data_IF_110032930014
#
_entry.id   IF_110032930014
#
_cell.length_a   1.000
_cell.length_b   1.000
_cell.length_c   1.000
_cell.angle_alpha   90.00
_cell.angle_beta   90.00
_cell.angle_gamma   90.00
#
_symmetry.space_group_name_H-M   'P 1'
#
loop_
_entity.id
_entity.type
_entity.pdbx_description
1 polymer ?
#
# COMPACT_ATOMS: atom_id res chain seq x y z
N UNK A 1 13.51 -73.58 -17.97
CA UNK A 1 12.72 -72.22 -17.47
C UNK A 1 13.23 -72.22 -16.29
N UNK A 2 13.82 -70.17 -17.04
CA UNK A 2 14.58 -69.40 -15.86
C UNK A 2 13.79 -68.44 -15.50
N UNK A 3 13.53 -68.21 -14.04
CA UNK A 3 12.99 -67.26 -13.45
C UNK A 3 13.65 -66.00 -13.48
N UNK A 4 13.30 -64.82 -13.85
CA UNK A 4 13.65 -63.84 -13.62
C UNK A 4 14.12 -63.24 -11.97
N UNK A 5 15.35 -62.87 -11.66
CA UNK A 5 15.19 -62.47 -10.15
C UNK A 5 14.27 -61.17 -9.67
N UNK A 6 14.12 -60.88 -8.76
CA UNK A 6 12.89 -60.08 -8.53
C UNK A 6 13.39 -58.53 -8.01
N UNK A 7 12.78 -57.36 -8.82
CA UNK A 7 13.46 -55.81 -8.79
C UNK A 7 14.02 -55.49 -7.17
N UNK A 8 15.59 -55.55 -7.07
CA UNK A 8 16.07 -55.34 -5.95
C UNK A 8 15.67 -53.56 -5.47
N UNK A 9 14.76 -52.88 -6.01
CA UNK A 9 14.91 -51.51 -5.78
C UNK A 9 13.30 -51.00 -5.63
N UNK A 10 13.84 -50.30 -4.32
CA UNK A 10 12.40 -49.51 -4.16
C UNK A 10 11.42 -49.31 -4.65
N UNK A 11 10.26 -49.47 -5.02
CA UNK A 11 9.54 -48.75 -6.22
C UNK A 11 9.14 -47.04 -5.75
N UNK A 12 9.10 -46.09 -6.80
CA UNK A 12 8.90 -44.91 -6.82
C UNK A 12 7.91 -44.63 -5.87
N UNK A 13 6.72 -44.90 -5.67
CA UNK A 13 5.57 -44.89 -4.68
C UNK A 13 5.66 -45.02 -3.46
N UNK A 14 6.87 -46.27 -2.73
CA UNK A 14 7.41 -46.65 -1.54
C UNK A 14 8.21 -45.78 -1.10
N UNK A 15 9.20 -44.48 -2.23
CA UNK A 15 9.94 -43.75 -1.56
C UNK A 15 8.65 -42.55 -1.29
N UNK A 16 8.32 -42.44 -2.50
CA UNK A 16 7.06 -41.06 -1.89
C UNK A 16 6.27 -41.45 -1.10
N UNK A 17 5.78 -42.55 -0.18
CA UNK A 17 5.24 -42.44 0.75
C UNK A 17 5.70 -42.39 2.49
N UNK A 18 7.01 -41.60 2.28
CA UNK A 18 7.91 -41.87 3.27
C UNK A 18 7.73 -40.54 3.89
N UNK A 19 7.28 -40.33 4.95
CA UNK A 19 6.88 -38.74 5.03
C UNK A 19 8.14 -37.80 5.33
N UNK A 20 9.03 -38.96 6.23
CA UNK A 20 10.44 -37.87 6.26
C UNK A 20 11.27 -37.04 5.45
N UNK A 21 11.13 -38.08 3.69
CA UNK A 21 11.32 -37.52 2.69
C UNK A 21 10.56 -36.14 2.37
N UNK A 22 9.94 -36.18 2.64
CA UNK A 22 9.09 -34.66 2.96
C UNK A 22 9.23 -33.36 3.47
N UNK A 23 9.78 -33.64 4.36
CA UNK A 23 9.99 -32.68 5.83
C UNK A 23 11.18 -31.44 5.28
N UNK A 24 11.87 -31.81 4.61
CA UNK A 24 12.46 -30.72 3.94
C UNK A 24 12.17 -29.83 2.75
N UNK A 25 11.76 -30.35 1.60
CA UNK A 25 10.77 -29.69 0.81
C UNK A 25 9.76 -29.11 1.23
N UNK A 26 8.53 -29.68 2.36
CA UNK A 26 7.90 -29.10 2.98
C UNK A 26 7.92 -27.99 3.97
N UNK A 27 9.27 -28.06 4.63
CA UNK A 27 9.71 -26.84 5.08
C UNK A 27 9.83 -25.55 4.45
N UNK A 28 10.93 -26.03 3.43
CA UNK A 28 11.45 -25.19 2.34
C UNK A 28 9.90 -24.38 2.02
N UNK A 29 8.91 -25.40 1.00
CA UNK A 29 7.80 -24.29 0.35
C UNK A 29 6.84 -23.42 1.45
N UNK A 30 6.83 -23.90 2.86
CA UNK A 30 6.32 -23.61 3.94
C UNK A 30 7.28 -22.31 4.43
N UNK A 31 8.32 -21.98 4.46
CA UNK A 31 9.40 -20.87 4.82
C UNK A 31 8.68 -19.63 3.56
N UNK A 32 9.14 -20.30 2.03
CA UNK A 32 8.82 -19.27 0.92
C UNK A 32 7.50 -18.73 1.16
N UNK A 33 6.62 -19.60 1.12
CA UNK A 33 4.56 -19.43 1.15
C UNK A 33 4.93 -18.18 3.24
N UNK A 34 5.63 -18.75 3.82
CA UNK A 34 5.40 -17.51 4.87
C UNK A 34 6.28 -16.54 4.56
N UNK A 35 7.40 -16.63 3.91
CA UNK A 35 7.98 -15.01 3.46
C UNK A 35 7.03 -14.58 2.36
N UNK A 36 6.12 -14.86 1.17
CA UNK A 36 5.56 -14.44 0.11
C UNK A 36 4.52 -13.65 0.96
N UNK A 37 3.94 -14.46 2.48
CA UNK A 37 2.72 -13.93 3.08
C UNK A 37 3.21 -12.69 3.44
N UNK A 38 4.81 -12.48 4.09
CA UNK A 38 4.96 -11.50 5.21
C UNK A 38 5.32 -10.16 4.35
N UNK A 39 5.94 -10.48 2.79
CA UNK A 39 5.84 -9.42 2.14
C UNK A 39 4.55 -9.03 1.69
N UNK A 40 3.70 -9.74 1.03
CA UNK A 40 2.52 -8.96 1.06
C UNK A 40 1.50 -8.31 1.96
N UNK A 41 1.64 -8.92 3.06
CA UNK A 41 1.15 -8.42 4.15
C UNK A 41 1.98 -7.34 5.06
N UNK A 42 3.12 -7.63 4.88
CA UNK A 42 4.29 -6.68 5.64
C UNK A 42 4.10 -4.91 5.32
N UNK A 43 3.73 -4.52 4.13
CA UNK A 43 3.13 -3.40 4.05
C UNK A 43 1.90 -2.94 4.03
N UNK A 44 0.99 -4.10 4.92
CA UNK A 44 -0.25 -3.64 5.63
C UNK A 44 -0.29 -3.72 7.09
N UNK A 45 0.85 -4.75 7.36
CA UNK A 45 0.84 -4.94 8.92
C UNK A 45 1.35 -3.58 9.42
N UNK A 46 2.29 -2.82 9.29
CA UNK A 46 2.97 -1.11 9.92
C UNK A 46 2.47 -0.41 9.10
N UNK A 47 1.20 0.30 8.61
CA UNK A 47 1.16 1.38 7.60
C UNK A 47 1.48 2.78 8.43
N UNK A 48 1.49 2.32 9.52
CA UNK A 48 2.07 4.02 10.15
C UNK A 48 3.10 4.10 10.15
N UNK A 49 4.21 2.92 10.38
CA UNK A 49 5.31 2.86 10.23
C UNK A 49 6.39 3.60 8.61
N UNK A 50 5.25 2.99 7.51
CA UNK A 50 5.64 3.59 6.17
C UNK A 50 4.79 4.57 5.90
N UNK A 51 3.76 5.84 6.15
CA UNK A 51 2.42 6.21 6.03
C UNK A 51 3.80 7.76 6.28
N UNK A 52 4.77 8.00 6.51
CA UNK A 52 5.31 9.08 7.03
C UNK A 52 5.41 10.07 5.74
N UNK A 53 5.16 11.15 5.65
CA UNK A 53 5.23 12.28 4.92
C UNK A 53 4.43 11.83 3.24
N UNK A 54 3.04 11.67 4.19
CA UNK A 54 2.15 10.84 2.42
C UNK A 54 1.74 12.28 1.69
N UNK A 55 1.89 12.30 0.23
CA UNK A 55 1.90 13.56 -0.10
C UNK A 55 0.53 14.10 -0.96
N UNK A 56 -0.32 14.55 -0.14
CA UNK A 56 -2.13 14.80 -0.35
C UNK A 56 -1.82 16.15 -0.50
N UNK A 57 -2.54 16.39 -1.77
CA UNK A 57 -3.44 17.47 -2.62
C UNK A 57 -4.42 18.19 -1.95
N UNK A 58 -4.43 19.43 -1.70
CA UNK A 58 -5.40 20.17 -1.41
C UNK A 58 -5.77 20.86 -1.97
N UNK A 59 -7.04 21.13 -2.74
CA UNK A 59 -7.34 21.87 -3.58
C UNK A 59 -8.82 23.03 -3.14
N UNK A 60 -8.62 23.85 -3.23
CA UNK A 60 -9.75 25.27 -2.64
C UNK A 60 -10.55 25.97 -4.46
N UNK A 61 -11.87 24.70 -4.83
CA UNK A 61 -12.52 24.89 -5.73
C UNK A 61 -13.06 26.09 -5.04
N UNK A 62 -13.34 27.13 -4.19
CA UNK A 62 -14.44 27.58 -3.59
C UNK A 62 -13.85 29.30 -4.06
N UNK A 63 -15.12 29.50 -5.33
CA UNK A 63 -14.53 30.88 -6.04
C UNK A 63 -14.79 32.42 -5.15
N UNK A 64 -15.59 31.73 -4.22
CA UNK A 64 -15.96 32.89 -2.60
C UNK A 64 -17.25 33.33 -2.98
N UNK A 65 -18.44 34.00 -2.45
CA UNK A 65 -18.96 34.77 -2.32
C UNK A 65 -19.02 36.39 -2.64
N UNK A 66 -19.61 37.01 -3.33
CA UNK A 66 -19.93 38.33 -3.52
C UNK A 66 -20.03 38.80 -2.07
N UNK A 67 -19.09 39.89 -1.56
CA UNK A 67 -19.51 40.44 -0.43
C UNK A 67 -20.86 41.22 -0.40
N UNK A 68 -21.57 40.48 0.69
CA UNK A 68 -22.78 41.58 0.84
C UNK A 68 -22.88 43.32 1.01
N UNK A 69 -23.32 43.90 0.00
CA UNK A 69 -23.72 45.23 -0.12
C UNK A 69 -22.94 45.81 2.02
N UNK A 70 -22.21 46.65 1.64
CA UNK A 70 -21.12 46.83 2.68
C UNK A 70 -20.13 46.44 3.19
N UNK A 71 -20.04 45.06 2.78
CA UNK A 71 -18.69 44.39 3.43
C UNK A 71 -17.58 44.78 2.09
N UNK A 72 -16.14 44.73 3.04
CA UNK A 72 -15.28 45.25 3.13
C UNK A 72 -14.58 43.80 2.04
N UNK A 73 -14.22 42.77 1.80
CA UNK A 73 -14.16 41.64 1.07
C UNK A 73 -14.78 40.38 0.76
N UNK A 74 -14.55 39.87 -0.48
CA UNK A 74 -15.34 38.78 -0.61
C UNK A 74 -14.87 37.73 0.14
N UNK A 75 -16.10 36.56 0.68
CA UNK A 75 -15.81 35.97 1.56
C UNK A 75 -15.72 34.75 0.87
N UNK A 76 -14.35 33.83 0.96
CA UNK A 76 -13.90 32.39 0.68
C UNK A 76 -13.79 31.25 1.60
N UNK A 77 -14.74 31.06 2.03
CA UNK A 77 -14.94 29.89 2.73
C UNK A 77 -13.70 28.50 2.94
N UNK A 78 -13.70 28.36 1.54
CA UNK A 78 -12.85 27.44 0.81
C UNK A 78 -11.07 27.34 1.08
N UNK A 79 -10.89 28.36 0.97
CA UNK A 79 -9.90 29.40 1.80
C UNK A 79 -9.36 29.41 3.15
N UNK A 80 -10.50 29.60 3.98
CA UNK A 80 -9.99 29.22 5.14
C UNK A 80 -10.11 27.89 5.80
N UNK A 81 -10.86 27.23 5.44
CA UNK A 81 -10.61 25.58 5.88
C UNK A 81 -9.59 25.26 4.97
N UNK A 82 -8.68 24.96 3.64
CA UNK A 82 -8.05 24.42 3.42
C UNK A 82 -6.65 25.28 4.04
N UNK A 83 -6.64 26.44 4.42
CA UNK A 83 -5.55 27.02 5.67
C UNK A 83 -5.79 26.41 6.83
N UNK A 84 -6.91 25.72 7.38
CA UNK A 84 -6.77 25.29 8.44
C UNK A 84 -6.47 23.81 8.24
N UNK A 85 -6.14 23.29 7.50
CA UNK A 85 -5.82 22.01 7.29
C UNK A 85 -4.53 21.73 6.95
N UNK A 86 -4.06 22.45 5.78
CA UNK A 86 -2.40 22.90 5.68
C UNK A 86 -1.97 23.35 6.89
N UNK A 87 -2.35 24.09 7.73
CA UNK A 87 -1.19 24.28 9.33
C UNK A 87 -2.09 24.10 10.39
N UNK A 88 -2.86 22.91 10.11
CA UNK A 88 -3.14 22.03 11.93
C UNK A 88 -1.52 21.29 12.08
N UNK A 89 -2.19 21.22 13.20
CA UNK A 89 -0.78 20.52 13.97
C UNK A 89 -0.45 18.94 13.81
N UNK A 90 0.41 18.66 13.11
CA UNK A 90 0.51 17.08 12.72
C UNK A 90 2.14 17.15 13.68
N UNK A 91 2.24 16.47 14.76
CA UNK A 91 3.50 16.54 15.06
C UNK A 91 4.18 15.20 14.63
N UNK A 92 3.46 14.04 14.49
CA UNK A 92 4.31 12.95 13.63
C UNK A 92 4.58 13.52 12.52
N UNK A 93 4.52 13.93 11.21
CA UNK A 93 4.25 14.61 10.11
C UNK A 93 3.88 13.69 8.95
N UNK A 94 2.56 13.13 9.64
CA UNK A 94 1.87 11.84 8.87
C UNK A 94 1.55 12.26 7.50
N UNK A 95 0.91 13.49 7.35
CA UNK A 95 0.75 14.36 5.93
C UNK A 95 1.47 15.26 5.71
N UNK A 96 2.23 15.47 4.55
CA UNK A 96 2.32 16.67 3.56
C UNK A 96 1.32 16.89 2.65
N UNK A 97 0.80 17.92 3.51
CA UNK A 97 -0.40 18.88 2.62
C UNK A 97 0.42 19.54 1.35
N UNK A 98 -0.39 19.22 0.56
CA UNK A 98 0.40 20.20 -0.62
C UNK A 98 -1.13 21.17 -1.37
N UNK A 99 -0.27 22.53 -1.08
CA UNK A 99 -1.90 23.40 -1.89
C UNK A 99 -1.88 23.47 -3.38
N UNK A 100 -2.81 23.07 -3.94
CA UNK A 100 -2.25 23.62 -5.75
C UNK A 100 -3.72 23.60 -6.05
N UNK A 101 -3.52 24.68 -7.24
CA UNK A 101 -4.50 24.91 -8.10
C UNK A 101 -5.27 23.77 -8.24
N UNK A 102 -6.30 23.84 -9.05
CA UNK A 102 -7.45 23.06 -10.08
C UNK A 102 -6.30 22.45 -11.31
N UNK A 103 -5.97 23.34 -12.05
CA UNK A 103 -5.76 22.97 -13.49
C UNK A 103 -4.24 22.31 -13.11
N UNK A 104 -3.43 22.51 -12.22
CA UNK A 104 -2.24 21.80 -11.73
C UNK A 104 -2.59 20.60 -11.39
N UNK A 105 -3.32 20.37 -10.80
CA UNK A 105 -3.83 19.05 -9.82
C UNK A 105 -4.24 17.85 -11.32
N UNK A 106 -4.84 18.66 -12.03
CA UNK A 106 -5.44 18.00 -13.13
C UNK A 106 -4.31 17.38 -14.35
N UNK A 107 -3.00 18.38 -14.21
CA UNK A 107 -1.92 18.45 -15.16
C UNK A 107 -1.33 16.89 -14.00
N UNK A 108 -1.01 16.95 -12.92
CA UNK A 108 0.02 15.97 -12.32
C UNK A 108 -0.87 14.69 -12.02
N UNK A 109 -2.41 14.12 -12.48
CA UNK A 109 -2.77 13.79 -12.34
C UNK A 109 -2.66 12.86 -13.69
N UNK A 110 -2.97 13.78 -14.39
CA UNK A 110 -2.91 13.14 -16.00
C UNK A 110 -1.37 13.38 -16.01
N UNK A 111 -0.63 13.36 -15.98
CA UNK A 111 1.01 12.41 -15.44
C UNK A 111 1.40 11.77 -14.41
N UNK A 112 0.23 10.85 -14.13
CA UNK A 112 0.50 10.56 -12.67
C UNK A 112 1.41 10.49 -11.29
N UNK A 113 1.46 11.69 -11.42
CA UNK A 113 2.45 12.42 -10.40
C UNK A 113 1.51 13.13 -9.42
#
# INVERSE_FOLDING_TARGET
MTSAPPPTGASAGQILRIPKIWLVPGVLVGLVALVMTLLYMGGILDPNADLRRLPIAVINADTGAAAAPGAATPQNLGARITSAIVHAPDPEHHVSWRPMDAATARQRLASGK
#
